data_IF_974718591858
#
_entry.id   IF_974718591858
#
_cell.length_a   1.000
_cell.length_b   1.000
_cell.length_c   1.000
_cell.angle_alpha   90.00
_cell.angle_beta   90.00
_cell.angle_gamma   90.00
#
_symmetry.space_group_name_H-M   'P 1'
#
loop_
_entity.id
_entity.type
_entity.pdbx_description
1 polymer ?
#
# COMPACT_ATOMS: atom_id res chain seq x y z
N UNK A 1 41.62 -23.88 -4.52
CA UNK A 1 40.75 -23.87 -3.63
C UNK A 1 39.33 -23.29 -3.75
N UNK A 2 38.28 -23.83 -4.57
CA UNK A 2 37.21 -23.42 -5.07
C UNK A 2 36.22 -22.28 -3.80
N UNK A 3 36.35 -21.90 -3.47
CA UNK A 3 35.25 -20.64 -2.81
C UNK A 3 34.09 -20.75 -3.88
N UNK A 4 32.91 -21.54 -3.03
CA UNK A 4 31.75 -21.80 -3.54
C UNK A 4 30.93 -20.49 -4.41
N UNK A 5 30.12 -20.81 -5.17
CA UNK A 5 29.42 -19.81 -6.33
C UNK A 5 28.07 -19.93 -5.60
N UNK A 6 27.84 -21.06 -4.87
CA UNK A 6 26.93 -20.92 -3.31
C UNK A 6 26.05 -19.83 -2.93
N UNK A 7 27.54 -19.02 -2.57
CA UNK A 7 27.40 -18.12 -1.63
C UNK A 7 26.56 -16.91 -2.66
N UNK A 8 27.44 -17.02 -4.25
CA UNK A 8 26.36 -15.84 -4.87
C UNK A 8 24.93 -16.04 -5.19
N UNK A 9 24.61 -17.27 -5.12
CA UNK A 9 23.39 -17.76 -5.58
C UNK A 9 22.14 -17.53 -4.09
N UNK A 10 22.48 -17.71 -2.82
CA UNK A 10 22.15 -17.60 -1.64
C UNK A 10 21.67 -16.52 -1.45
N UNK A 11 22.23 -15.20 -2.20
CA UNK A 11 21.82 -14.25 -2.38
C UNK A 11 20.48 -13.40 -2.96
N UNK A 12 20.19 -14.24 -4.02
CA UNK A 12 19.64 -14.07 -4.86
C UNK A 12 17.96 -15.02 -4.53
N UNK A 13 17.77 -15.75 -3.81
CA UNK A 13 16.65 -16.21 -3.20
C UNK A 13 16.00 -16.09 -2.46
N UNK A 14 16.02 -14.73 -1.96
CA UNK A 14 15.38 -13.95 -0.63
C UNK A 14 14.40 -12.61 -1.50
N UNK A 15 13.90 -12.72 -2.82
CA UNK A 15 12.64 -12.41 -3.77
C UNK A 15 12.08 -13.41 -3.25
N UNK A 16 11.39 -13.11 -1.93
CA UNK A 16 10.00 -13.75 -2.11
C UNK A 16 9.63 -13.64 -3.06
N UNK A 17 8.62 -14.83 -4.00
CA UNK A 17 7.36 -14.95 -4.90
C UNK A 17 6.26 -14.23 -4.68
N UNK A 18 6.17 -13.17 -3.26
CA UNK A 18 5.40 -12.38 -3.07
C UNK A 18 4.91 -11.57 -4.00
N UNK A 19 4.02 -11.02 -4.26
CA UNK A 19 2.73 -10.39 -5.13
C UNK A 19 3.33 -9.11 -4.64
N UNK A 20 4.05 -8.20 -5.23
CA UNK A 20 4.62 -6.30 -5.18
C UNK A 20 3.58 -5.94 -5.11
N UNK A 21 3.14 -4.83 -4.30
CA UNK A 21 2.42 -4.12 -4.00
C UNK A 21 2.76 -2.42 -3.70
N UNK A 22 2.28 -1.39 -4.25
CA UNK A 22 2.78 -0.23 -3.84
C UNK A 22 1.58 0.20 -2.98
N UNK A 23 2.33 0.70 -1.77
CA UNK A 23 1.44 1.51 -0.32
C UNK A 23 1.62 2.81 -0.49
N UNK A 24 0.29 3.60 -0.79
CA UNK A 24 0.88 5.17 -0.61
C UNK A 24 0.85 5.46 0.58
N UNK A 25 1.70 5.80 1.58
CA UNK A 25 1.73 6.09 2.90
C UNK A 25 1.61 7.55 3.28
N UNK A 26 0.88 8.19 3.99
CA UNK A 26 0.77 9.59 4.51
C UNK A 26 1.69 9.89 5.81
N UNK A 27 1.92 9.13 6.33
CA UNK A 27 2.37 9.14 7.69
C UNK A 27 2.88 7.99 8.80
N UNK A 28 3.77 7.81 9.74
CA UNK A 28 4.27 6.99 10.73
C UNK A 28 4.14 8.15 12.04
N UNK A 29 2.85 7.28 12.79
CA UNK A 29 2.52 8.01 13.91
C UNK A 29 3.37 7.50 15.43
N UNK A 30 3.96 7.64 16.49
CA UNK A 30 4.34 7.46 17.44
C UNK A 30 2.89 7.12 18.80
N UNK A 31 1.99 8.07 18.29
CA UNK A 31 0.89 8.21 19.33
C UNK A 31 -0.66 7.92 18.04
N UNK A 32 -1.30 7.05 18.74
CA UNK A 32 -2.59 7.41 17.58
C UNK A 32 -3.30 8.68 18.17
N UNK A 33 -3.67 9.51 19.31
CA UNK A 33 -3.98 10.99 19.14
C UNK A 33 -3.17 11.83 18.22
N UNK A 34 -2.09 11.65 18.36
CA UNK A 34 -0.92 12.87 16.84
C UNK A 34 -2.06 12.31 15.64
N UNK A 35 -2.03 11.03 15.50
CA UNK A 35 -2.26 10.53 14.12
C UNK A 35 -4.05 10.57 13.62
N UNK A 36 -4.67 10.49 14.45
CA UNK A 36 -6.20 10.83 14.56
C UNK A 36 -6.36 12.65 13.91
N UNK A 37 -5.37 13.78 14.69
CA UNK A 37 -5.51 14.93 14.57
C UNK A 37 -5.50 15.26 13.30
N UNK A 38 -3.71 14.75 12.77
CA UNK A 38 -3.61 15.08 11.51
C UNK A 38 -3.88 14.25 10.36
N UNK A 39 -4.79 13.55 10.10
CA UNK A 39 -5.72 12.68 9.67
C UNK A 39 -6.88 12.73 9.69
N UNK A 40 -7.15 13.68 10.46
CA UNK A 40 -9.00 13.89 10.81
C UNK A 40 -9.78 14.18 9.54
N UNK A 41 -9.11 14.60 8.55
CA UNK A 41 -9.66 15.39 7.09
C UNK A 41 -9.58 14.01 5.87
N UNK A 42 -9.03 13.26 6.26
CA UNK A 42 -9.09 12.36 5.45
C UNK A 42 -9.53 10.91 5.86
N UNK A 43 -10.71 11.24 5.07
CA UNK A 43 -11.70 9.59 4.77
C UNK A 43 -11.26 8.63 4.78
N UNK A 44 -10.68 8.30 3.41
CA UNK A 44 -10.24 6.67 2.95
C UNK A 44 -8.79 6.81 3.15
N UNK A 45 -8.99 5.69 4.26
CA UNK A 45 -7.19 5.42 5.24
C UNK A 45 -7.35 4.08 5.56
N UNK A 46 -6.66 3.00 5.86
CA UNK A 46 -6.14 2.22 6.57
C UNK A 46 -4.98 2.35 7.47
N UNK A 47 -4.98 1.72 9.10
CA UNK A 47 -3.72 2.04 10.02
C UNK A 47 -3.66 0.83 10.19
N UNK A 48 -1.96 0.19 9.86
CA UNK A 48 -1.35 -0.81 10.67
C UNK A 48 -0.77 -0.18 11.66
N UNK A 49 -0.78 -1.30 12.62
CA UNK A 49 -0.14 -0.67 14.03
C UNK A 49 1.00 -1.76 14.37
N UNK A 50 2.37 -1.49 14.33
CA UNK A 50 3.31 -2.44 14.46
C UNK A 50 4.41 -1.47 15.24
N UNK A 51 4.89 -2.28 16.31
CA UNK A 51 5.94 -1.80 17.21
C UNK A 51 5.42 -0.42 17.87
N UNK A 52 3.82 -0.17 18.48
CA UNK A 52 3.83 1.00 18.96
C UNK A 52 4.25 2.34 17.63
N UNK A 53 4.06 1.65 16.37
CA UNK A 53 3.75 2.95 15.46
C UNK A 53 2.62 2.56 14.41
N UNK A 54 2.03 3.68 14.30
CA UNK A 54 0.60 3.51 13.21
C UNK A 54 1.25 4.23 11.98
N UNK A 55 0.91 3.18 11.34
CA UNK A 55 1.49 3.91 9.81
C UNK A 55 -0.27 3.52 9.09
N UNK A 56 0.04 4.88 8.60
CA UNK A 56 -1.42 5.77 7.56
C UNK A 56 -1.13 5.38 6.11
N UNK A 57 -1.89 4.33 5.69
CA UNK A 57 -2.18 4.06 3.83
C UNK A 57 -3.30 4.69 3.45
N UNK A 58 -3.23 5.28 2.41
CA UNK A 58 -4.37 6.15 2.04
C UNK A 58 -4.64 5.47 0.43
N UNK A 59 -3.77 4.00 0.33
CA UNK A 59 -4.08 3.57 -1.16
C UNK A 59 -3.20 2.30 -1.13
N UNK A 60 -3.36 1.29 -1.75
CA UNK A 60 -2.71 -0.04 -2.68
C UNK A 60 -2.84 -0.24 -3.74
N UNK A 61 -2.07 -0.58 -4.30
CA UNK A 61 -2.56 -0.55 -6.02
C UNK A 61 -1.08 -1.38 -6.74
N UNK A 62 -1.10 -2.31 -7.65
CA UNK A 62 0.42 -3.26 -7.91
C UNK A 62 0.62 -2.66 -9.08
N UNK A 63 0.19 -1.03 -9.68
CA UNK A 63 0.33 -0.20 -10.85
C UNK A 63 1.66 0.82 -10.41
N UNK A 64 2.28 1.07 -11.08
CA UNK A 64 3.31 1.91 -10.45
C UNK A 64 2.55 3.75 -10.95
N UNK A 65 1.90 3.69 -12.19
CA UNK A 65 1.48 4.99 -12.91
C UNK A 65 -0.13 5.12 -11.92
N UNK A 66 -0.69 3.89 -11.46
CA UNK A 66 -1.81 4.34 -10.50
C UNK A 66 -1.25 4.64 -8.99
N UNK A 67 -0.58 4.13 -8.60
CA UNK A 67 0.54 4.67 -7.10
C UNK A 67 0.79 6.23 -7.61
N UNK A 68 1.23 6.67 -8.00
CA UNK A 68 1.93 7.63 -8.60
C UNK A 68 0.24 8.96 -8.89
N UNK A 69 -0.58 8.58 -9.70
CA UNK A 69 -1.55 9.10 -9.83
C UNK A 69 -2.67 9.21 -8.51
N UNK A 70 -3.07 8.33 -7.84
CA UNK A 70 -3.32 8.89 -6.11
C UNK A 70 -2.51 9.86 -5.36
N UNK A 71 -1.06 9.19 -5.81
CA UNK A 71 0.10 9.80 -5.12
C UNK A 71 -0.74 11.82 -5.04
N UNK A 72 -0.13 12.08 -6.60
CA UNK A 72 -0.99 13.36 -6.83
C UNK A 72 -2.57 13.88 -6.54
N UNK A 73 -3.16 12.77 -6.22
CA UNK A 73 -4.18 13.48 -5.68
C UNK A 73 -4.66 13.94 -3.90
N UNK A 74 -3.50 13.08 -3.26
CA UNK A 74 -3.44 13.90 -2.05
C UNK A 74 -2.44 15.09 -2.31
N UNK A 75 -1.13 14.73 -2.76
CA UNK A 75 -0.63 16.05 -2.64
C UNK A 75 -1.15 17.33 -3.17
N UNK A 76 -1.83 17.38 -4.27
CA UNK A 76 -2.68 18.87 -4.61
C UNK A 76 -3.59 19.00 -3.35
N UNK A 77 -3.61 18.09 -2.31
CA UNK A 77 -4.91 18.75 -0.87
C UNK A 77 -3.66 18.90 0.42
N UNK A 78 -2.28 19.05 -0.17
CA UNK A 78 -1.63 19.62 0.75
C UNK A 78 -0.65 18.27 1.82
N UNK A 79 -0.75 17.29 1.28
CA UNK A 79 -0.01 16.04 2.02
C UNK A 79 0.71 15.84 1.53
N UNK A 80 2.10 15.39 2.56
CA UNK A 80 3.23 14.57 1.93
C UNK A 80 3.11 13.04 1.89
N UNK A 81 3.38 12.80 0.66
CA UNK A 81 2.68 11.08 0.46
C UNK A 81 4.15 10.03 -0.04
N UNK A 82 4.45 9.17 0.11
CA UNK A 82 5.41 8.47 0.18
C UNK A 82 5.08 6.70 -0.45
N UNK A 83 5.46 6.58 -1.24
CA UNK A 83 4.81 5.32 -2.31
C UNK A 83 5.96 4.36 -1.61
N UNK A 84 5.70 2.90 -0.56
CA UNK A 84 6.50 2.12 -0.02
C UNK A 84 6.28 0.84 -1.10
N UNK A 85 7.46 -0.03 -1.64
CA UNK A 85 7.31 -1.27 -1.94
C UNK A 85 6.86 -2.40 -1.21
N UNK A 86 5.88 -3.52 -0.89
CA UNK A 86 5.46 -3.98 0.30
C UNK A 86 4.94 -5.37 -0.94
N UNK A 87 5.50 -6.06 -0.24
CA UNK A 87 5.42 -7.99 -1.15
C UNK A 87 4.21 -8.77 0.23
N UNK A 88 3.28 -8.93 -0.42
CA UNK A 88 2.21 -9.85 0.39
C UNK A 88 2.07 -11.30 -0.31
N UNK A 89 1.82 -12.08 0.34
CA UNK A 89 0.95 -13.53 -0.27
C UNK A 89 -0.23 -13.77 -0.31
N UNK A 90 -1.26 -13.27 -0.63
CA UNK A 90 -2.31 -13.68 -0.50
C UNK A 90 -3.27 -13.20 -2.05
N UNK A 91 -3.56 -14.65 -2.77
CA UNK A 91 -4.26 -14.39 -3.75
C UNK A 91 -4.85 -13.95 -4.03
N UNK A 92 -6.00 -14.45 -3.24
CA UNK A 92 -7.91 -13.26 -3.48
C UNK A 92 -7.23 -12.04 -3.46
N UNK A 93 -6.77 -11.59 -2.78
CA UNK A 93 -6.32 -9.73 -2.54
C UNK A 93 -5.37 -9.27 -3.61
N UNK A 94 -4.97 -10.13 -4.26
CA UNK A 94 -4.36 -10.04 -5.67
C UNK A 94 -5.11 -9.72 -6.66
N UNK A 95 -5.69 -10.20 -6.67
CA UNK A 95 -6.72 -10.76 -7.41
C UNK A 95 -7.99 -9.28 -7.98
N UNK A 96 -8.07 -9.08 -6.54
CA UNK A 96 -8.71 -7.96 -5.98
C UNK A 96 -8.46 -6.75 -6.67
N UNK A 97 -6.98 -6.52 -6.38
CA UNK A 97 -6.33 -5.36 -6.52
C UNK A 97 -6.00 -5.52 -7.76
N UNK A 98 -5.86 -6.37 -8.65
CA UNK A 98 -5.41 -6.01 -10.15
C UNK A 98 -6.95 -5.98 -10.74
N UNK A 99 -8.08 -6.27 -10.61
CA UNK A 99 -9.34 -5.61 -11.06
C UNK A 99 -9.17 -4.00 -10.65
N UNK A 100 -9.16 -3.77 -9.58
CA UNK A 100 -9.39 -2.40 -9.38
C UNK A 100 -8.25 -1.29 -9.55
N UNK A 101 -7.04 -2.32 -10.08
CA UNK A 101 -6.37 -1.53 -10.94
C UNK A 101 -6.68 -0.79 -12.29
N UNK A 102 -7.62 -1.98 -12.89
CA UNK A 102 -8.17 -1.73 -14.31
C UNK A 102 -9.33 -0.61 -14.19
N UNK A 103 -9.86 -0.71 -12.80
CA UNK A 103 -10.80 0.35 -12.88
C UNK A 103 -10.50 1.60 -12.43
N UNK A 104 -9.03 1.90 -12.01
CA UNK A 104 -8.55 3.52 -12.21
C UNK A 104 -8.09 3.68 -13.01
N UNK A 105 -7.13 2.43 -13.85
CA UNK A 105 -6.53 3.12 -14.96
C UNK A 105 -7.79 3.62 -16.11
N UNK A 106 -9.05 3.38 -16.02
CA UNK A 106 -10.00 3.83 -16.95
C UNK A 106 -10.50 5.36 -16.63
N UNK A 107 -10.16 6.01 -15.41
CA UNK A 107 -10.95 7.03 -14.81
C UNK A 107 -9.78 8.29 -14.59
N UNK A 108 -10.10 9.17 -14.44
CA UNK A 108 -9.20 10.59 -14.14
C UNK A 108 -9.56 11.12 -13.14
N UNK A 109 -10.85 11.00 -12.32
CA UNK A 109 -11.69 11.84 -11.50
C UNK A 109 -11.21 11.53 -9.97
N UNK A 110 -10.84 11.94 -9.98
CA UNK A 110 -10.43 12.01 -8.02
C UNK A 110 -11.22 11.15 -7.35
N UNK A 111 -12.38 11.67 -7.57
CA UNK A 111 -13.62 11.08 -6.63
C UNK A 111 -13.60 9.47 -6.81
N UNK A 112 -13.86 9.20 -8.11
CA UNK A 112 -14.05 8.09 -8.20
C UNK A 112 -12.85 7.27 -8.22
N UNK A 113 -11.74 7.53 -8.24
CA UNK A 113 -10.40 6.61 -7.66
C UNK A 113 -10.59 6.52 -6.11
N UNK A 114 -10.84 7.19 -5.53
CA UNK A 114 -10.72 7.29 -3.94
C UNK A 114 -11.94 6.11 -3.61
N UNK A 115 -12.71 6.44 -4.53
CA UNK A 115 -14.27 5.17 -3.64
C UNK A 115 -13.76 3.82 -4.16
N UNK A 116 -12.52 3.62 -5.48
CA UNK A 116 -11.80 2.73 -5.63
C UNK A 116 -11.29 2.09 -4.39
N UNK A 117 -10.29 3.04 -4.07
CA UNK A 117 -9.65 2.75 -3.09
C UNK A 117 -9.75 2.17 -1.76
N UNK A 118 -11.20 3.33 -1.25
CA UNK A 118 -11.97 2.68 -0.05
C UNK A 118 -12.00 1.09 0.08
N UNK A 119 -12.73 0.76 -1.00
CA UNK A 119 -12.95 -0.38 -1.04
C UNK A 119 -11.52 -1.32 -1.30
N UNK A 120 -10.38 -1.06 -2.05
CA UNK A 120 -9.21 -1.83 -1.94
C UNK A 120 -8.90 -1.87 -0.10
N UNK A 121 -8.52 -0.74 0.12
CA UNK A 121 -8.33 -0.56 1.52
C UNK A 121 -9.46 -1.51 2.83
N UNK A 122 -10.26 -1.59 2.52
CA UNK A 122 -11.36 -2.53 2.97
C UNK A 122 -11.30 -4.02 2.67
N UNK A 123 -10.72 -4.11 1.67
CA UNK A 123 -10.33 -5.90 1.07
C UNK A 123 -8.75 -5.92 2.14
N UNK A 124 -8.09 -5.19 1.76
CA UNK A 124 -6.59 -5.39 2.79
C UNK A 124 -6.59 -5.44 4.26
N UNK A 125 -7.52 -4.66 5.12
CA UNK A 125 -8.22 -5.09 6.38
C UNK A 125 -8.94 -6.40 6.26
N UNK A 126 -9.82 -6.99 5.39
CA UNK A 126 -10.08 -8.16 5.79
C UNK A 126 -9.41 -9.20 5.46
N UNK A 127 -8.35 -9.06 4.49
CA UNK A 127 -8.15 -10.47 3.55
C UNK A 127 -6.66 -10.87 4.29
N UNK A 128 -6.09 -9.53 4.90
CA UNK A 128 -4.25 -9.52 5.28
C UNK A 128 -4.58 -9.30 6.56
N UNK A 129 -4.98 -8.05 7.35
CA UNK A 129 -4.96 -7.93 8.57
C UNK A 129 -5.87 -8.61 9.68
N UNK A 130 -6.51 -9.07 9.45
CA UNK A 130 -7.71 -10.11 10.51
C UNK A 130 -7.21 -11.88 10.20
N UNK A 131 -6.53 -11.72 9.12
CA UNK A 131 -5.80 -12.90 9.25
C UNK A 131 -4.49 -13.25 9.87
N UNK A 132 -4.04 -12.40 10.77
CA UNK A 132 -2.88 -11.46 11.92
C UNK A 132 -3.26 -11.72 13.11
#
# INVERSE_FOLDING_TARGET
MLLNSTYKEKLVNTFSEGKTYYFIQEGVYSSKEIMTENTKDIQVKTVDTLNNKHYVYLGITRDNNNAKKIKDIYEKKGYQIYIKEQNLSNEEFYNNVTQFDILVNSTDKASEILTIEEVVLANYEELIKKDK
#
